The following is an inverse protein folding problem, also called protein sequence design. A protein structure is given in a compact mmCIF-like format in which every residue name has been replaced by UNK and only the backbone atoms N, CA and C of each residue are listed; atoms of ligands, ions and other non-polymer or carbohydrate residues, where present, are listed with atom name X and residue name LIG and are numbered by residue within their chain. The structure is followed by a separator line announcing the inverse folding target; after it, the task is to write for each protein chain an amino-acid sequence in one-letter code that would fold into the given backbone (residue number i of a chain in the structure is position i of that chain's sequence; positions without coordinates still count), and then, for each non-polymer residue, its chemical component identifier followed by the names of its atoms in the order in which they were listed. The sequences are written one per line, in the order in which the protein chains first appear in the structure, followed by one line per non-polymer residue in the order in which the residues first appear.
data_IF_118179487236
#
_entry.id   IF_118179487236
#
_cell.length_a   1.000
_cell.length_b   1.000
_cell.length_c   1.000
_cell.angle_alpha   90.00
_cell.angle_beta   90.00
_cell.angle_gamma   90.00
#
_symmetry.space_group_name_H-M   'P 1'
#
loop_
_entity.id
_entity.type
_entity.pdbx_description
1 polymer ?
#
# COMPACT_ATOMS: atom_id res chain seq x y z
N UNK A 1 40.15 27.60 -11.45
CA UNK A 1 41.72 26.58 -10.14
C UNK A 1 40.12 25.24 -10.76
N UNK A 2 40.67 24.57 -11.55
CA UNK A 2 39.59 23.70 -12.35
C UNK A 2 40.62 21.96 -11.17
N UNK A 3 40.23 21.98 -9.52
CA UNK A 3 40.41 20.58 -9.83
C UNK A 3 38.89 19.50 -10.11
N UNK A 4 39.00 19.11 -11.51
CA UNK A 4 37.93 17.74 -11.54
C UNK A 4 38.88 17.11 -10.69
N UNK A 5 38.53 16.82 -9.82
CA UNK A 5 38.83 15.12 -8.84
C UNK A 5 38.08 14.42 -9.61
N UNK A 6 39.09 13.60 -10.51
CA UNK A 6 38.68 12.82 -11.32
C UNK A 6 38.56 11.12 -10.48
N UNK A 7 37.03 11.49 -9.65
CA UNK A 7 36.37 10.49 -8.93
C UNK A 7 36.51 9.38 -9.57
N UNK A 8 37.18 8.38 -9.40
CA UNK A 8 37.06 6.68 -10.52
C UNK A 8 35.44 6.67 -10.57
N UNK A 9 35.55 6.22 -12.11
CA UNK A 9 33.73 5.63 -12.30
C UNK A 9 33.74 4.32 -11.15
N UNK A 10 34.45 3.44 -10.54
CA UNK A 10 34.01 3.13 -9.36
C UNK A 10 33.34 4.06 -8.53
N UNK A 11 34.14 4.88 -7.91
CA UNK A 11 33.42 5.41 -6.93
C UNK A 11 32.30 6.28 -7.26
N UNK A 12 32.22 6.70 -8.01
CA UNK A 12 30.74 7.43 -8.79
C UNK A 12 29.32 6.47 -9.06
N UNK A 13 29.70 5.37 -9.44
CA UNK A 13 28.93 4.15 -9.14
C UNK A 13 28.76 3.80 -8.34
N UNK A 14 29.70 3.58 -7.43
CA UNK A 14 29.43 3.22 -5.54
C UNK A 14 28.51 4.27 -5.28
N UNK A 15 28.70 5.81 -5.23
CA UNK A 15 27.49 6.69 -4.63
C UNK A 15 26.08 6.57 -5.45
N UNK A 16 26.65 6.75 -6.63
CA UNK A 16 24.79 6.12 -7.34
C UNK A 16 24.00 5.18 -7.05
N UNK A 17 24.81 4.04 -6.73
CA UNK A 17 24.06 2.94 -6.23
C UNK A 17 23.50 2.82 -4.63
N UNK A 18 23.95 3.95 -3.89
CA UNK A 18 24.00 4.14 -2.41
C UNK A 18 23.00 5.10 -2.97
N UNK A 19 22.68 5.97 -3.43
CA UNK A 19 21.95 7.06 -3.78
C UNK A 19 20.42 6.38 -3.90
N UNK A 20 20.50 5.13 -4.99
CA UNK A 20 19.61 4.17 -5.35
C UNK A 20 19.04 3.52 -4.53
N UNK A 21 19.89 3.09 -3.68
CA UNK A 21 19.40 2.48 -2.29
C UNK A 21 18.73 3.23 -1.62
N UNK A 22 19.27 4.34 -1.10
CA UNK A 22 17.91 5.13 -0.17
C UNK A 22 16.78 5.76 -1.10
N UNK A 23 16.84 6.12 -2.06
CA UNK A 23 15.50 6.28 -2.74
C UNK A 23 14.25 5.19 -3.03
N UNK A 24 15.44 4.26 -3.02
CA UNK A 24 14.30 2.85 -2.92
C UNK A 24 13.04 2.33 -1.39
N UNK A 25 14.43 2.90 -0.84
CA UNK A 25 13.93 2.64 0.45
C UNK A 25 12.67 3.98 0.62
N UNK A 26 13.19 5.09 0.98
CA UNK A 26 11.77 6.11 1.27
C UNK A 26 11.04 6.01 0.39
N UNK A 27 10.92 5.35 -1.47
CA UNK A 27 9.83 5.30 -1.79
C UNK A 27 8.66 3.84 -0.88
N UNK A 28 9.52 2.64 -0.63
CA UNK A 28 9.11 1.80 -0.16
C UNK A 28 8.50 2.34 0.89
N UNK A 29 8.74 3.32 1.89
CA UNK A 29 8.47 3.72 3.33
C UNK A 29 6.95 4.90 2.81
N UNK A 30 7.09 5.70 2.37
CA UNK A 30 6.29 6.51 1.79
C UNK A 30 5.05 5.41 0.68
N UNK A 31 5.27 4.73 0.16
CA UNK A 31 4.45 3.41 -0.39
C UNK A 31 3.50 2.80 1.16
N UNK A 32 3.92 2.37 1.68
CA UNK A 32 3.43 1.20 2.78
C UNK A 32 2.53 2.52 4.29
N UNK A 33 3.34 3.63 4.19
CA UNK A 33 2.74 4.80 5.04
C UNK A 33 1.19 4.98 4.43
N UNK A 34 1.30 5.21 2.89
CA UNK A 34 0.13 5.84 2.28
C UNK A 34 -1.07 4.43 2.43
N UNK A 35 -0.54 3.38 2.15
CA UNK A 35 -1.40 1.70 2.36
C UNK A 35 -1.76 1.71 3.47
N UNK A 36 -1.68 1.90 4.58
CA UNK A 36 -1.12 1.50 5.92
C UNK A 36 -2.62 2.67 6.59
N UNK A 37 -2.21 4.01 6.29
CA UNK A 37 -3.51 5.05 6.23
C UNK A 37 -4.65 4.90 5.62
N UNK A 38 -4.90 4.46 4.71
CA UNK A 38 -6.47 3.66 3.77
C UNK A 38 -7.01 2.88 4.53
N UNK A 39 -5.98 1.63 4.72
CA UNK A 39 -6.61 -0.04 5.55
C UNK A 39 -7.27 0.83 7.03
N UNK A 40 -6.61 1.55 7.32
CA UNK A 40 -7.14 2.35 8.75
C UNK A 40 -8.47 2.70 8.61
N UNK A 41 -8.25 4.00 7.49
CA UNK A 41 -9.42 4.89 7.32
C UNK A 41 -10.70 4.01 6.97
N UNK A 42 -10.81 3.02 6.57
CA UNK A 42 -11.51 1.48 5.55
C UNK A 42 -11.87 1.07 7.23
N UNK A 43 -11.21 0.56 7.93
CA UNK A 43 -11.41 0.17 8.95
C UNK A 43 -12.68 0.54 10.09
N UNK A 44 -11.88 2.00 9.87
CA UNK A 44 -12.16 2.88 10.98
C UNK A 44 -13.90 3.11 10.63
N UNK A 45 -13.81 3.62 9.48
CA UNK A 45 -15.49 3.63 9.07
C UNK A 45 -16.38 2.22 8.95
N UNK A 46 -15.89 1.12 8.71
CA UNK A 46 -16.16 -0.24 9.12
C UNK A 46 -16.80 -0.14 10.30
N UNK A 47 -16.07 0.03 11.71
CA UNK A 47 -16.46 0.07 13.30
C UNK A 47 -17.46 1.09 13.12
N UNK A 48 -17.25 2.20 12.45
CA UNK A 48 -18.82 3.30 13.05
C UNK A 48 -19.60 2.93 12.62
N UNK A 49 -20.30 2.19 11.30
CA UNK A 49 -21.32 1.29 10.84
C UNK A 49 -21.91 0.88 12.25
N UNK A 50 -20.81 0.10 13.22
CA UNK A 50 -21.63 -0.92 14.09
C UNK A 50 -22.14 -0.38 15.47
N UNK A 51 -22.21 1.01 15.53
CA UNK A 51 -22.64 1.73 16.30
C UNK A 51 -24.11 1.74 16.48
N UNK A 52 -24.54 2.02 14.75
CA UNK A 52 -26.23 1.79 14.29
C UNK A 52 -26.37 0.11 14.78
N UNK A 53 -27.79 0.58 15.80
CA UNK A 53 -28.03 -0.55 15.85
C UNK A 53 -29.21 -1.53 14.98
N UNK A 54 -29.31 -1.55 13.94
CA UNK A 54 -29.77 -2.32 13.05
C UNK A 54 -28.69 -1.93 11.35
N UNK A 55 -28.23 -2.84 10.80
CA UNK A 55 -27.62 -2.40 9.42
C UNK A 55 -28.41 -3.05 8.63
N UNK A 56 -28.71 -2.16 8.20
CA UNK A 56 -29.10 -2.55 6.20
C UNK A 56 -29.08 -3.26 6.05
N UNK A 57 -29.93 -4.54 4.64
CA UNK A 57 -29.35 -5.46 4.42
C UNK A 57 -28.35 -5.43 3.78
N UNK A 58 -28.68 -4.17 2.53
CA UNK A 58 -27.50 -3.54 1.31
C UNK A 58 -26.04 -3.83 2.04
N UNK A 59 -25.59 -3.41 2.99
CA UNK A 59 -24.35 -3.12 3.92
C UNK A 59 -23.95 -4.31 4.26
N UNK A 60 -24.92 -5.15 5.41
CA UNK A 60 -24.64 -6.54 5.55
C UNK A 60 -23.91 -7.14 4.23
N UNK A 61 -24.49 -7.25 2.95
CA UNK A 61 -23.98 -7.93 1.67
C UNK A 61 -23.05 -7.03 1.30
N UNK A 62 -22.42 -5.61 1.28
CA UNK A 62 -21.21 -5.25 0.64
C UNK A 62 -20.24 -5.69 2.02
N UNK A 63 -20.33 -5.28 3.29
CA UNK A 63 -19.63 -6.16 4.42
C UNK A 63 -19.14 -7.42 3.65
N UNK A 64 -19.98 -8.49 3.40
CA UNK A 64 -19.53 -9.88 3.39
C UNK A 64 -18.88 -9.82 1.56
N UNK A 65 -19.31 -9.02 1.03
CA UNK A 65 -18.39 -8.82 -0.16
C UNK A 65 -16.89 -8.69 0.40
N UNK A 66 -16.59 -7.39 0.68
CA UNK A 66 -15.15 -6.86 1.24
C UNK A 66 -14.90 -7.96 2.02
N UNK A 67 -15.23 -8.74 3.13
CA UNK A 67 -14.41 -9.94 3.89
C UNK A 67 -14.14 -10.74 2.58
N UNK A 68 -14.61 -11.13 2.15
CA UNK A 68 -14.45 -11.94 0.47
C UNK A 68 -13.15 -11.77 -0.08
N UNK A 69 -13.29 -10.25 -0.56
CA UNK A 69 -11.90 -9.72 -1.01
C UNK A 69 -10.71 -9.70 -0.42
N UNK A 70 -11.03 -9.44 0.78
CA UNK A 70 -9.58 -9.68 1.52
C UNK A 70 -9.41 -11.39 1.78
N UNK A 71 -10.01 -12.40 1.56
CA UNK A 71 -9.93 -13.58 2.02
C UNK A 71 -9.26 -14.01 1.29
N UNK A 72 -9.45 -13.42 -0.14
CA UNK A 72 -8.78 -14.31 -1.21
C UNK A 72 -7.89 -13.69 -1.83
N UNK A 73 -7.36 -12.64 -1.25
CA UNK A 73 -5.71 -12.01 -1.53
C UNK A 73 -5.01 -13.31 -1.41
N UNK A 74 -4.15 -13.79 -2.18
CA UNK A 74 -3.30 -14.30 -2.22
C UNK A 74 -1.60 -13.85 -2.57
N UNK A 75 -1.21 -13.56 -1.35
CA UNK A 75 0.35 -12.58 -1.17
C UNK A 75 1.90 -14.09 -0.65
N UNK A 76 2.86 -13.47 -1.30
CA UNK A 76 3.95 -13.86 -1.12
C UNK A 76 4.98 -13.30 -0.09
N UNK A 77 4.79 -12.70 0.85
CA UNK A 77 5.62 -11.15 0.82
C UNK A 77 6.85 -11.83 0.71
N UNK A 78 7.26 -12.77 1.41
CA UNK A 78 8.77 -13.50 1.38
C UNK A 78 9.74 -13.26 0.00
N UNK A 79 8.88 -12.72 -0.43
CA UNK A 79 9.24 -13.16 -2.32
C UNK A 79 9.68 -11.69 -2.62
N UNK A 80 9.18 -10.39 -1.74
CA UNK A 80 10.12 -9.34 -2.41
C UNK A 80 8.84 -8.67 -3.92
N UNK A 81 7.86 -9.79 -3.87
CA UNK A 81 6.93 -9.15 -5.63
C UNK A 81 6.64 -7.90 -5.37
N UNK A 82 6.73 -7.05 -6.42
CA UNK A 82 5.95 -5.92 -7.25
C UNK A 82 4.36 -6.54 -7.15
N UNK A 83 4.30 -7.60 -8.12
CA UNK A 83 2.92 -7.64 -8.16
C UNK A 83 2.16 -8.24 -6.88
N UNK A 84 2.66 -8.50 -5.68
CA UNK A 84 1.76 -8.58 -4.42
C UNK A 84 1.36 -6.93 -3.79
N UNK A 85 2.53 -6.21 -4.06
CA UNK A 85 2.57 -4.96 -3.73
C UNK A 85 0.75 -4.16 -4.63
N UNK A 86 0.91 -4.68 -5.95
CA UNK A 86 -0.09 -4.01 -6.60
C UNK A 86 -1.53 -4.62 -6.39
N UNK A 87 -1.34 -5.81 -6.11
CA UNK A 87 -2.61 -6.71 -5.87
C UNK A 87 -3.46 -6.04 -4.28
N UNK A 88 -2.67 -5.72 -3.55
CA UNK A 88 -2.75 -4.84 -2.11
C UNK A 88 -3.19 -3.49 -2.76
N UNK A 89 -2.71 -3.04 -4.03
CA UNK A 89 -3.48 -1.40 -4.07
C UNK A 89 -4.67 -1.80 -4.98
N UNK A 90 -4.83 -3.04 -5.68
CA UNK A 90 -6.32 -3.22 -6.48
C UNK A 90 -7.16 -3.32 -4.96
N UNK A 91 -6.85 -4.39 -4.30
CA UNK A 91 -7.42 -4.07 -3.06
C UNK A 91 -8.36 -3.50 -2.34
N UNK A 92 -7.49 -2.47 -2.16
CA UNK A 92 -7.75 -0.96 -0.87
C UNK A 92 -8.80 -0.07 -1.84
N UNK A 93 -8.40 -0.26 -3.16
CA UNK A 93 -9.11 0.62 -4.27
C UNK A 93 -10.78 0.14 -4.57
N UNK A 94 -10.70 -1.15 -4.20
CA UNK A 94 -12.35 -2.25 -4.86
C UNK A 94 -12.72 -2.06 -3.47
N UNK A 95 -12.13 -1.97 -2.24
CA UNK A 95 -12.88 -1.41 -0.40
C UNK A 95 -13.01 0.06 -0.58
N UNK A 96 -12.25 0.85 -1.06
CA UNK A 96 -12.94 2.28 -1.03
C UNK A 96 -13.84 2.46 -1.92
N UNK A 97 -14.23 1.78 -2.98
CA UNK A 97 -15.15 2.20 -3.57
C UNK A 97 -16.63 1.48 -3.31
N UNK A 98 -16.29 0.68 -2.25
CA UNK A 98 -17.48 -0.43 -1.68
C UNK A 98 -18.34 0.73 -0.53
N UNK A 99 -16.87 1.26 0.00
CA UNK A 99 -17.32 1.82 1.23
C UNK A 99 -18.34 3.73 0.58
N UNK A 100 -17.63 4.08 -0.26
CA UNK A 100 -18.08 5.65 -1.05
C UNK A 100 -19.28 5.22 -1.93
N UNK A 101 -19.83 3.96 -1.94
CA UNK A 101 -20.80 3.82 -2.24
C UNK A 101 -21.95 3.58 -0.91
N UNK A 102 -21.39 3.71 0.43
CA UNK A 102 -22.48 3.81 1.16
C UNK A 102 -23.58 4.67 1.90
#
# INVERSE_FOLDING_TARGET
MAKSLEVSPMKSLAEELDFVRKSFRESIQAYSTRIETQLTMIRDTVIEQTKTANLPPALIRDLRDMITLCRTLDLKPEKGRRKDLKKIDTLVEELHLIIQNW
#
